data_IF_906608408054
#
_entry.id   IF_906608408054
#
_cell.length_a   1.000
_cell.length_b   1.000
_cell.length_c   1.000
_cell.angle_alpha   90.00
_cell.angle_beta   90.00
_cell.angle_gamma   90.00
#
_symmetry.space_group_name_H-M   'P 1'
#
loop_
_entity.id
_entity.type
_entity.pdbx_description
1 polymer ?
#
# COMPACT_ATOMS: atom_id res chain seq x y z
N UNK A 1 -13.34 -0.58 9.42
CA UNK A 1 -13.17 -0.01 8.07
C UNK A 1 -12.33 -0.88 7.24
N UNK A 2 -12.76 -1.29 5.65
CA UNK A 2 -12.38 -2.04 5.07
C UNK A 2 -11.94 -0.95 4.00
N UNK A 3 -10.77 -1.16 3.20
CA UNK A 3 -10.31 -0.36 1.89
C UNK A 3 -9.79 -1.54 1.09
N UNK A 4 -10.14 -1.10 0.47
CA UNK A 4 -9.97 -2.05 -1.08
C UNK A 4 -8.94 -1.38 -2.56
N UNK A 5 -7.86 -1.78 -2.15
CA UNK A 5 -7.05 -1.03 -3.31
C UNK A 5 -7.49 -1.48 -4.58
N UNK A 6 -6.91 -0.49 -5.88
CA UNK A 6 -7.54 -0.83 -6.92
C UNK A 6 -5.96 -1.42 -7.51
N UNK A 7 -4.81 -0.45 -7.24
CA UNK A 7 -3.51 -0.88 -7.61
C UNK A 7 -3.05 -1.01 -6.29
N UNK A 8 -1.61 -1.58 -6.53
CA UNK A 8 -0.77 -1.14 -5.35
C UNK A 8 -0.16 0.07 -4.73
N UNK A 9 -0.07 0.52 -3.35
CA UNK A 9 0.03 1.29 -2.80
C UNK A 9 1.17 1.72 -2.41
N UNK A 10 1.84 2.50 -3.34
CA UNK A 10 3.93 2.48 -3.06
C UNK A 10 3.63 3.52 -1.92
N UNK A 11 4.70 3.13 -0.61
CA UNK A 11 4.69 4.01 0.29
C UNK A 11 6.12 4.62 0.23
N UNK A 12 6.11 5.43 0.46
CA UNK A 12 7.50 6.20 0.24
C UNK A 12 8.28 6.60 1.91
N UNK A 13 9.38 6.66 1.80
CA UNK A 13 10.57 6.79 2.78
C UNK A 13 9.82 8.01 3.70
N UNK A 14 9.93 7.86 5.23
CA UNK A 14 9.35 8.93 6.17
C UNK A 14 8.38 8.41 6.59
N UNK A 15 7.63 7.71 6.37
CA UNK A 15 6.28 7.51 6.53
C UNK A 15 5.40 6.62 7.50
N UNK A 16 4.76 6.81 8.94
CA UNK A 16 4.23 5.69 9.61
C UNK A 16 2.79 5.52 9.12
N UNK A 17 2.10 4.70 8.50
CA UNK A 17 0.79 3.83 8.70
C UNK A 17 0.54 3.50 9.65
N UNK A 18 -0.82 4.23 10.68
CA UNK A 18 -0.69 3.92 12.08
C UNK A 18 -2.12 3.48 11.98
N UNK A 19 -3.03 1.92 12.30
CA UNK A 19 -4.40 1.68 12.09
C UNK A 19 -4.63 1.69 13.84
N UNK A 20 -4.00 2.44 14.63
CA UNK A 20 -4.21 1.98 16.45
C UNK A 20 -5.39 3.21 16.06
N UNK A 21 -6.58 2.36 17.39
CA UNK A 21 -7.89 3.31 17.32
C UNK A 21 -9.09 2.87 16.52
N UNK A 22 -8.74 2.23 15.58
CA UNK A 22 -9.42 1.69 14.91
C UNK A 22 -9.61 0.43 14.61
N UNK A 23 -10.36 -0.07 13.84
CA UNK A 23 -10.01 -1.58 12.89
C UNK A 23 -9.87 -1.61 12.04
N UNK A 24 -8.91 -1.49 10.84
CA UNK A 24 -8.75 -1.07 9.49
C UNK A 24 -7.88 -2.35 9.28
N UNK A 25 -8.83 -3.11 7.88
CA UNK A 25 -9.08 -3.87 6.92
C UNK A 25 -8.09 -3.01 5.34
N UNK A 26 -7.25 -3.65 5.10
CA UNK A 26 -6.77 -3.60 3.41
C UNK A 26 -6.91 -5.26 2.91
N UNK A 27 -8.04 -5.15 2.51
CA UNK A 27 -8.61 -6.72 1.94
C UNK A 27 -9.34 -6.28 0.14
N UNK A 28 -9.47 -7.34 -0.42
CA UNK A 28 -9.51 -7.93 -1.36
C UNK A 28 -9.65 -6.86 -2.69
N UNK A 29 -8.74 -6.93 -2.63
CA UNK A 29 -7.70 -5.85 -4.01
C UNK A 29 -6.49 -6.24 -3.80
N UNK A 30 -5.94 -4.66 -4.25
CA UNK A 30 -4.04 -4.95 -4.50
C UNK A 30 -3.78 -4.68 -2.87
N UNK A 31 -2.20 -4.96 -2.91
CA UNK A 31 -1.23 -4.87 -1.30
C UNK A 31 -0.80 -3.42 -1.45
N UNK A 32 0.28 -3.30 -0.16
CA UNK A 32 1.25 -2.30 -0.02
C UNK A 32 2.81 -2.55 -0.59
N UNK A 33 3.37 -1.59 -1.24
CA UNK A 33 4.46 -2.28 -2.14
C UNK A 33 5.65 -1.10 -1.24
N UNK A 34 6.50 -1.52 -1.17
CA UNK A 34 7.71 -0.70 -0.76
C UNK A 34 9.33 -1.21 -1.07
N UNK A 35 9.53 -0.29 -2.00
CA UNK A 35 10.97 -0.45 -2.87
C UNK A 35 11.93 0.63 -2.80
N UNK A 36 12.99 0.47 -2.66
CA UNK A 36 14.02 1.14 -2.04
C UNK A 36 13.60 2.01 -1.32
N UNK A 37 12.31 2.11 -0.46
CA UNK A 37 12.40 3.30 0.65
C UNK A 37 13.05 3.13 1.79
N UNK A 38 12.88 3.96 2.77
CA UNK A 38 13.82 3.84 4.16
C UNK A 38 12.71 4.69 5.38
N UNK A 39 12.86 4.72 6.53
CA UNK A 39 12.22 4.82 7.65
C UNK A 39 10.81 4.94 7.60
N UNK A 40 9.86 3.46 7.17
CA UNK A 40 8.55 3.12 7.22
C UNK A 40 8.32 2.27 8.38
N UNK A 41 7.10 2.86 8.89
CA UNK A 41 6.67 2.03 9.84
C UNK A 41 5.22 1.86 9.43
N UNK A 42 4.81 0.51 9.30
CA UNK A 42 3.39 -0.34 9.17
C UNK A 42 2.66 -0.44 10.44
N UNK A 43 2.20 -0.26 10.73
CA UNK A 43 1.29 -0.79 12.32
C UNK A 43 -0.22 -0.66 12.44
N UNK A 44 -0.91 -1.92 13.46
CA UNK A 44 -2.01 -2.29 13.79
C UNK A 44 -3.20 -2.07 12.71
N UNK A 45 -2.83 -2.85 11.25
CA UNK A 45 -3.65 -3.13 10.37
C UNK A 45 -3.69 -4.40 10.09
N UNK A 46 -4.46 -4.70 9.72
CA UNK A 46 -5.14 -6.21 9.10
C UNK A 46 -5.06 -6.39 7.57
N UNK A 47 -4.29 -6.60 6.90
CA UNK A 47 -3.95 -7.14 5.84
C UNK A 47 -4.25 -8.19 5.10
N UNK A 48 -5.05 -8.69 4.38
CA UNK A 48 -5.68 -9.98 3.86
C UNK A 48 -6.34 -10.16 2.97
N UNK A 49 -6.80 -11.27 2.03
CA UNK A 49 -7.06 -11.48 0.52
C UNK A 49 -6.69 -10.70 -0.23
N UNK A 50 -5.16 -10.49 -0.24
CA UNK A 50 -4.46 -9.35 -1.62
C UNK A 50 -5.17 -10.42 -2.71
N UNK A 51 -5.11 -9.46 -4.00
CA UNK A 51 -5.10 -10.16 -5.03
C UNK A 51 -4.42 -9.12 -6.01
N UNK A 52 -3.80 -10.17 -6.96
CA UNK A 52 -2.82 -9.35 -7.89
C UNK A 52 -4.01 -8.36 -9.05
N UNK A 53 -3.04 -6.85 -9.10
CA UNK A 53 -3.69 -5.97 -9.67
C UNK A 53 -3.61 -6.00 -11.40
N UNK A 54 -4.28 -5.90 -12.31
CA UNK A 54 -4.46 -6.36 -13.66
C UNK A 54 -3.63 -4.69 -14.26
N UNK A 55 -3.19 -3.94 -14.21
CA UNK A 55 -2.56 -2.64 -14.55
C UNK A 55 -1.39 -2.36 -13.80
N UNK A 56 -0.04 -2.07 -14.87
CA UNK A 56 1.26 -2.26 -14.61
C UNK A 56 1.38 -0.51 -14.39
N UNK A 57 0.82 0.60 -14.70
CA UNK A 57 0.90 1.84 -14.68
C UNK A 57 0.46 2.11 -12.99
N UNK A 58 1.87 1.64 -12.13
CA UNK A 58 1.48 2.02 -10.99
C UNK A 58 2.57 3.69 -11.00
N UNK A 59 2.40 4.71 -9.83
CA UNK A 59 2.71 5.85 -9.65
C UNK A 59 3.50 5.21 -8.55
N UNK A 60 4.58 5.77 -8.61
CA UNK A 60 5.83 5.07 -7.50
C UNK A 60 6.06 6.44 -6.92
N UNK A 61 6.39 7.34 -7.82
CA UNK A 61 7.42 8.71 -6.66
C UNK A 61 6.51 10.32 -7.62
N UNK A 62 6.53 11.41 -7.20
CA UNK A 62 6.42 12.58 -7.35
C UNK A 62 6.88 12.01 -9.60
N UNK A 63 5.88 12.32 -10.04
CA UNK A 63 6.32 12.60 -11.72
C UNK A 63 6.63 11.05 -12.53
N UNK A 64 7.34 10.00 -11.34
CA UNK A 64 7.30 8.63 -11.74
C UNK A 64 6.44 7.23 -12.21
N UNK A 65 6.20 7.06 -12.57
CA UNK A 65 5.55 5.69 -13.21
C UNK A 65 6.66 5.00 -12.96
N UNK A 66 6.48 3.48 -12.21
CA UNK A 66 6.68 2.12 -12.14
C UNK A 66 6.52 1.28 -13.26
N UNK A 67 7.26 0.51 -13.81
CA UNK A 67 7.24 -0.86 -14.35
C UNK A 67 7.07 -1.58 -13.35
N UNK A 68 6.05 -2.69 -14.23
CA UNK A 68 5.90 -3.86 -13.36
C UNK A 68 7.24 -5.21 -13.99
#
# INVERSE_FOLDING_TARGET
>A
MVIKLQQELMINSYNTIDGRGANVHIAYGAGLTIQFMQHVIIHNLHIHDIQPSSDDNIRDFEDRWGIK
#
